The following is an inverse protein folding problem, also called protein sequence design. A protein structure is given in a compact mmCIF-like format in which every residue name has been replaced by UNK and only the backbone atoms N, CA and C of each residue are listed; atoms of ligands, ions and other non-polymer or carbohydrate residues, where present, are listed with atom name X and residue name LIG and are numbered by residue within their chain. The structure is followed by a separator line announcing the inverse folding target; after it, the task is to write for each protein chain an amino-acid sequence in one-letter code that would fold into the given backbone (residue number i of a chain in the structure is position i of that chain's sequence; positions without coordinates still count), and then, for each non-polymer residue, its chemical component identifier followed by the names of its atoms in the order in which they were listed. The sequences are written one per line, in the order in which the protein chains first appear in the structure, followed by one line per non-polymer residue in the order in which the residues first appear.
data_IF_458944430631
#
_entry.id   IF_458944430631
#
_cell.length_a   1.000
_cell.length_b   1.000
_cell.length_c   1.000
_cell.angle_alpha   90.00
_cell.angle_beta   90.00
_cell.angle_gamma   90.00
#
_symmetry.space_group_name_H-M   'P 1'
#
loop_
_entity.id
_entity.type
_entity.pdbx_description
1 polymer ?
#
# COMPACT_ATOMS: atom_id res chain seq x y z
N UNK A 1 3.19 -0.33 2.97
CA UNK A 1 2.26 -1.90 3.17
C UNK A 1 0.79 -1.79 3.42
N UNK A 2 0.19 -2.48 3.68
CA UNK A 2 -1.35 -2.91 4.13
C UNK A 2 -0.19 -2.75 5.59
N UNK A 3 -1.10 -2.10 6.49
CA UNK A 3 -0.68 -1.99 7.75
C UNK A 3 -0.76 -3.25 8.38
N UNK A 4 0.46 -3.70 9.49
CA UNK A 4 0.22 -4.03 10.16
C UNK A 4 -1.03 -4.63 10.72
N UNK A 5 -1.87 -6.00 11.18
CA UNK A 5 -2.84 -5.96 11.61
C UNK A 5 -4.50 -5.61 11.09
N UNK A 6 -4.17 -4.85 10.10
CA UNK A 6 -5.10 -4.38 9.19
C UNK A 6 -5.51 -5.72 7.99
N UNK A 7 -6.87 -5.57 8.11
CA UNK A 7 -7.39 -6.88 7.52
C UNK A 7 -7.23 -7.97 7.97
N UNK A 8 -6.95 -8.12 8.96
CA UNK A 8 -6.85 -9.32 10.10
C UNK A 8 -5.21 -10.21 9.31
N UNK A 9 -4.39 -8.81 8.95
CA UNK A 9 -2.67 -9.58 8.91
C UNK A 9 -2.42 -10.10 10.03
N UNK A 10 -1.47 -11.08 10.05
CA UNK A 10 -0.12 -11.56 11.03
C UNK A 10 0.93 -10.46 11.20
N UNK A 11 1.17 -10.18 12.19
CA UNK A 11 1.90 -9.00 12.26
C UNK A 11 3.50 -9.51 12.06
N UNK A 12 3.75 -10.58 11.27
CA UNK A 12 4.63 -10.91 10.45
C UNK A 12 4.47 -11.50 9.15
N UNK A 13 3.29 -10.89 8.53
CA UNK A 13 2.63 -11.13 7.27
C UNK A 13 3.97 -11.07 5.76
N UNK A 14 4.09 -10.71 4.88
CA UNK A 14 5.20 -10.64 3.96
C UNK A 14 4.43 -9.63 3.39
N UNK A 15 2.65 -9.63 3.59
CA UNK A 15 2.21 -8.11 2.96
C UNK A 15 2.20 -7.19 3.75
N UNK A 16 2.50 -7.42 4.93
CA UNK A 16 2.84 -5.86 5.86
C UNK A 16 4.25 -5.22 5.82
N UNK A 17 5.01 -6.28 5.46
CA UNK A 17 6.74 -5.86 5.56
C UNK A 17 7.59 -6.03 4.31
N UNK A 18 7.17 -7.48 3.61
CA UNK A 18 7.83 -7.05 2.36
C UNK A 18 6.86 -6.37 1.05
N UNK A 19 5.35 -6.52 1.40
CA UNK A 19 4.30 -5.82 0.56
C UNK A 19 4.15 -4.06 0.51
N UNK A 20 3.95 -3.44 -0.14
CA UNK A 20 3.58 -1.94 -0.08
C UNK A 20 2.44 -1.71 -0.96
N UNK A 21 1.63 -0.99 -0.76
CA UNK A 21 0.37 -0.67 -1.37
C UNK A 21 1.03 0.74 -2.55
N UNK A 22 0.66 0.31 -3.84
CA UNK A 22 1.03 1.16 -4.97
C UNK A 22 -0.59 2.27 -4.83
N UNK A 23 -1.67 2.03 -4.24
CA UNK A 23 -2.39 3.16 -4.35
C UNK A 23 -2.16 4.81 -4.24
N UNK A 24 -1.18 4.32 -3.16
CA UNK A 24 -0.30 6.11 -2.74
C UNK A 24 0.33 6.45 -3.85
N UNK A 25 1.07 6.09 -4.67
CA UNK A 25 1.86 6.58 -5.91
C UNK A 25 0.86 6.75 -6.99
N UNK A 26 -0.39 6.07 -7.18
CA UNK A 26 -1.56 6.99 -7.92
C UNK A 26 -1.99 8.59 -7.62
N UNK A 27 -1.61 9.25 -8.83
CA UNK A 27 -2.86 10.27 -8.03
C UNK A 27 -3.68 10.66 -8.33
N UNK A 28 -4.53 11.25 -7.99
CA UNK A 28 -6.28 11.64 -8.27
C UNK A 28 -6.28 12.61 -9.44
N UNK A 29 -5.18 13.06 -9.92
CA UNK A 29 -5.04 13.65 -11.57
C UNK A 29 -4.60 13.15 -12.70
N UNK A 30 -4.82 12.76 -13.32
CA UNK A 30 -3.96 12.30 -14.73
C UNK A 30 -3.96 13.47 -15.50
N UNK A 31 -1.98 13.65 -16.13
CA UNK A 31 -1.79 14.79 -16.54
C UNK A 31 -2.19 14.36 -18.54
N UNK A 32 -2.88 15.40 -19.12
CA UNK A 32 -3.69 15.10 -20.45
C UNK A 32 -2.78 15.63 -21.28
N UNK A 33 -1.87 15.51 -21.92
CA UNK A 33 -1.30 16.41 -22.92
C UNK A 33 -2.21 16.93 -24.47
N UNK A 34 -2.64 18.34 -24.91
CA UNK A 34 -3.38 18.68 -26.46
C UNK A 34 -2.61 19.23 -26.62
N UNK A 35 -3.49 20.04 -27.60
CA UNK A 35 -2.32 20.70 -28.45
C UNK A 35 -1.99 22.20 -28.58
N UNK A 36 -2.87 22.94 -27.24
CA UNK A 36 -2.94 24.16 -26.71
C UNK A 36 -2.00 23.67 -25.05
N UNK A 37 -1.51 22.56 -24.67
CA UNK A 37 -0.74 22.64 -23.02
C UNK A 37 -1.46 21.21 -22.49
N UNK A 38 -0.73 21.20 -20.97
CA UNK A 38 -0.96 19.77 -20.61
C UNK A 38 -2.24 20.15 -19.77
N UNK A 39 -3.55 19.72 -19.63
CA UNK A 39 -4.37 19.51 -18.68
C UNK A 39 -4.40 18.39 -17.37
N UNK A 40 -4.74 18.72 -16.55
CA UNK A 40 -5.37 17.49 -15.89
C UNK A 40 -6.80 17.51 -15.15
N UNK A 41 -6.75 16.12 -15.32
CA UNK A 41 -8.21 15.11 -15.05
C UNK A 41 -8.11 14.57 -14.14
N UNK A 42 -9.48 14.42 -13.33
CA UNK A 42 -9.85 13.67 -12.54
C UNK A 42 -9.57 12.00 -12.43
N UNK A 43 -8.83 11.15 -11.97
CA UNK A 43 -8.78 9.77 -12.24
C UNK A 43 -9.72 8.67 -11.55
N UNK A 44 -10.62 9.36 -11.81
CA UNK A 44 -12.14 8.50 -11.78
C UNK A 44 -12.51 8.52 -12.54
N UNK A 45 -13.47 7.15 -12.56
CA UNK A 45 -14.65 6.61 -13.76
C UNK A 45 -15.96 7.99 -13.54
N UNK A 46 -15.52 8.10 -15.10
CA UNK A 46 -17.04 9.34 -15.19
C UNK A 46 -18.22 9.04 -14.95
N UNK A 47 -18.26 7.47 -14.85
CA UNK A 47 -19.83 7.18 -14.18
C UNK A 47 -19.78 7.07 -12.91
N UNK A 48 -18.73 6.51 -12.29
CA UNK A 48 -19.45 5.81 -10.84
C UNK A 48 -18.56 6.83 -9.59
N UNK A 49 -17.46 8.02 -10.07
CA UNK A 49 -16.77 8.49 -9.44
C UNK A 49 -16.15 8.02 -8.48
N UNK A 50 -15.78 6.58 -8.46
CA UNK A 50 -14.50 5.90 -7.70
C UNK A 50 -13.16 5.56 -8.68
N UNK A 51 -12.22 5.48 -7.85
CA UNK A 51 -11.02 5.33 -8.08
C UNK A 51 -11.10 4.65 -9.64
N UNK A 52 -10.57 5.05 -10.50
CA UNK A 52 -11.00 4.72 -12.17
C UNK A 52 -9.16 4.33 -12.51
N UNK A 53 -8.66 3.01 -11.95
CA UNK A 53 -7.37 2.67 -12.48
C UNK A 53 -7.09 2.60 -13.51
N UNK A 54 -7.51 3.02 -14.43
CA UNK A 54 -7.64 3.09 -15.93
C UNK A 54 -6.70 3.74 -16.80
N UNK A 55 -5.29 3.48 -16.36
CA UNK A 55 -4.66 4.20 -17.72
C UNK A 55 -2.87 5.07 -16.72
N UNK A 56 -2.91 4.34 -15.48
CA UNK A 56 -1.21 4.29 -14.79
C UNK A 56 -0.83 3.56 -15.62
N UNK A 57 0.65 4.33 -16.04
CA UNK A 57 1.68 3.20 -15.99
C UNK A 57 2.68 3.20 -14.91
N UNK A 58 3.17 2.40 -14.46
CA UNK A 58 4.20 2.38 -13.48
C UNK A 58 5.76 1.86 -14.00
N UNK A 59 6.70 2.47 -14.17
CA UNK A 59 7.66 1.93 -14.15
C UNK A 59 8.65 1.10 -13.21
N UNK A 60 9.12 0.13 -12.91
CA UNK A 60 9.80 -0.50 -12.04
C UNK A 60 11.91 -0.90 -12.24
N UNK A 61 12.25 -0.15 -11.33
CA UNK A 61 13.75 -0.80 -11.84
C UNK A 61 14.39 -1.89 -10.43
N UNK A 62 15.03 -2.69 -10.34
CA UNK A 62 16.17 -3.39 -9.64
C UNK A 62 16.39 -2.37 -8.07
N UNK A 63 16.54 -2.49 -7.35
CA UNK A 63 17.06 -2.02 -5.82
C UNK A 63 18.15 -2.22 -6.01
N UNK A 64 19.00 -0.80 -5.44
CA UNK A 64 20.78 -0.97 -5.37
C UNK A 64 20.81 -2.25 -4.78
N UNK A 65 22.43 -2.82 -4.82
CA UNK A 65 22.95 -3.37 -3.78
C UNK A 65 23.34 -3.03 -2.47
N UNK A 66 22.74 -1.67 -2.15
CA UNK A 66 23.34 -1.23 -1.20
C UNK A 66 21.84 0.14 -0.25
N UNK A 67 20.72 -0.20 -0.80
CA UNK A 67 19.43 -0.19 -0.51
C UNK A 67 19.10 -0.79 0.38
N UNK A 68 17.96 -0.51 1.48
CA UNK A 68 17.28 -0.80 2.78
C UNK A 68 16.30 -1.87 1.97
N UNK A 69 16.23 -3.52 2.29
CA UNK A 69 15.20 -4.37 1.41
C UNK A 69 14.22 -4.25 2.64
N UNK A 70 13.66 -2.75 3.39
CA UNK A 70 12.63 -2.60 4.27
C UNK A 70 11.56 -1.85 3.48
N UNK A 71 10.29 -2.13 3.41
CA UNK A 71 9.07 -1.60 2.56
C UNK A 71 8.73 0.11 3.67
N UNK A 72 9.19 1.10 2.44
CA UNK A 72 8.72 2.55 3.02
C UNK A 72 7.73 2.90 2.10
N UNK A 73 6.43 3.61 3.10
CA UNK A 73 6.80 4.23 4.07
C UNK A 73 5.81 2.71 5.05
N UNK A 74 6.29 2.66 6.15
CA UNK A 74 6.05 1.50 6.92
C UNK A 74 4.74 2.36 8.04
N UNK A 75 3.86 2.03 7.63
CA UNK A 75 2.40 2.54 8.86
C UNK A 75 2.40 0.97 10.04
N UNK A 76 2.59 1.81 11.43
CA UNK A 76 2.03 1.05 12.67
C UNK A 76 0.61 1.31 12.38
N UNK A 77 -0.03 0.21 12.75
CA UNK A 77 -1.66 -0.20 13.07
C UNK A 77 -1.91 0.91 14.47
N UNK A 78 -2.96 1.87 14.27
CA UNK A 78 -3.25 2.14 15.46
C UNK A 78 -4.11 0.79 15.90
N UNK A 79 -4.23 0.94 17.24
CA UNK A 79 -5.46 0.47 18.03
C UNK A 79 -7.19 1.18 17.95
N UNK A 80 -8.50 0.06 17.19
CA UNK A 80 -9.18 1.07 16.92
C UNK A 80 -10.28 0.21 17.67
N UNK A 81 -10.77 0.54 18.01
CA UNK A 81 -12.59 -0.27 19.01
C UNK A 81 -12.90 -0.66 18.51
N UNK A 82 -13.16 -2.05 18.81
CA UNK A 82 -13.67 -3.68 18.15
C UNK A 82 -12.31 -4.60 17.52
N UNK A 83 -11.35 -3.91 17.44
CA UNK A 83 -9.87 -4.64 16.87
C UNK A 83 -9.82 -6.07 17.69
N UNK A 84 -9.78 -7.38 17.35
CA UNK A 84 -9.73 -8.45 17.80
C UNK A 84 -8.23 -9.10 17.45
N UNK A 85 -7.50 -8.60 19.14
CA UNK A 85 -6.52 -9.16 19.19
C UNK A 85 -6.28 -10.63 19.32
N UNK A 86 -6.19 -11.53 18.20
CA UNK A 86 -6.02 -12.70 18.53
C UNK A 86 -4.17 -12.73 19.18
N UNK A 87 -5.17 -13.13 20.75
CA UNK A 87 -4.40 -13.77 21.89
C UNK A 87 -4.14 -15.29 21.93
N UNK A 88 -3.15 -15.28 20.52
CA UNK A 88 -2.74 -17.08 20.70
C UNK A 88 -1.53 -16.61 20.15
N UNK A 89 -0.37 -15.52 20.21
CA UNK A 89 1.19 -15.41 19.44
C UNK A 89 1.96 -15.43 21.18
N UNK A 90 0.91 -16.21 22.27
CA UNK A 90 1.86 -16.25 22.89
C UNK A 90 2.86 -17.97 23.70
N UNK A 91 3.82 -17.57 23.38
CA UNK A 91 4.81 -18.37 23.51
C UNK A 91 4.76 -20.13 22.91
N UNK A 92 5.54 -20.36 21.57
CA UNK A 92 6.16 -21.60 21.54
C UNK A 92 7.47 -21.62 21.43
N UNK A 93 8.23 -21.03 22.17
CA UNK A 93 9.93 -21.24 22.47
C UNK A 93 10.23 -21.62 24.46
N UNK A 94 9.81 -22.22 24.98
CA UNK A 94 10.12 -22.47 25.68
C UNK A 94 9.53 -24.17 26.25
N UNK A 95 10.13 -25.10 26.04
CA UNK A 95 10.40 -26.08 26.52
C UNK A 95 10.49 -27.45 25.29
N UNK A 96 12.19 -27.54 25.33
CA UNK A 96 12.95 -28.65 25.41
C UNK A 96 14.30 -28.06 24.51
#
# INVERSE_FOLDING_TARGET
GKAESAWHLDPNADESKKGFLLNHLITEELPIKTMNGTFRVSNSDPITGQAGWYDVRVKLSPAGSSEDMDTWPTAQAKEVPGMLFSSSYVNKSSNE
#
